data_IF_213594506548
#
_entry.id   IF_213594506548
#
_cell.length_a   1.000
_cell.length_b   1.000
_cell.length_c   1.000
_cell.angle_alpha   90.00
_cell.angle_beta   90.00
_cell.angle_gamma   90.00
#
_symmetry.space_group_name_H-M   'P 1'
#
loop_
_entity.id
_entity.type
_entity.pdbx_description
1 polymer ?
#
# COMPACT_ATOMS: atom_id res chain seq x y z
N UNK A 1 42.98 -15.46 -16.23
CA UNK A 1 42.40 -16.21 -15.41
C UNK A 1 42.58 -16.22 -13.92
N UNK A 2 44.00 -15.84 -13.13
CA UNK A 2 44.87 -15.83 -11.99
C UNK A 2 43.89 -14.32 -11.42
N UNK A 3 44.65 -13.11 -12.31
CA UNK A 3 43.77 -11.98 -11.51
C UNK A 3 42.47 -11.60 -11.24
N UNK A 4 41.39 -12.65 -12.14
CA UNK A 4 40.10 -12.18 -12.35
C UNK A 4 39.89 -13.27 -10.98
N UNK A 5 39.89 -13.98 -10.58
CA UNK A 5 40.24 -14.39 -9.20
C UNK A 5 40.61 -14.16 -8.49
N UNK A 6 41.62 -13.25 -8.43
CA UNK A 6 41.94 -12.28 -6.94
C UNK A 6 41.14 -11.05 -6.78
N UNK A 7 40.75 -10.66 -8.16
CA UNK A 7 39.99 -9.68 -7.51
C UNK A 7 38.53 -10.12 -7.28
N UNK A 8 37.45 -11.69 -7.95
CA UNK A 8 36.87 -11.79 -7.18
C UNK A 8 36.72 -12.30 -5.90
N UNK A 9 38.32 -12.45 -5.09
CA UNK A 9 38.31 -13.20 -4.08
C UNK A 9 38.51 -11.99 -2.73
N UNK A 10 39.24 -10.74 -3.19
CA UNK A 10 38.91 -8.76 -2.48
C UNK A 10 37.77 -8.77 -2.80
N UNK A 11 36.79 -8.66 -3.41
CA UNK A 11 35.49 -8.30 -3.61
C UNK A 11 34.05 -8.72 -3.17
N UNK A 12 34.29 -10.18 -3.36
CA UNK A 12 33.52 -11.10 -2.35
C UNK A 12 32.67 -10.65 -1.15
N UNK A 13 33.61 -10.60 -0.39
CA UNK A 13 33.47 -10.06 0.97
C UNK A 13 32.58 -8.60 1.02
N UNK A 14 32.80 -7.77 0.46
CA UNK A 14 32.16 -6.58 0.65
C UNK A 14 30.90 -6.60 -0.42
N UNK A 15 30.79 -7.24 -1.53
CA UNK A 15 29.72 -7.42 -2.42
C UNK A 15 28.91 -8.43 -1.31
N UNK A 16 29.06 -8.99 -0.69
CA UNK A 16 27.96 -9.61 0.12
C UNK A 16 27.73 -8.98 1.02
N UNK A 17 28.41 -8.22 2.08
CA UNK A 17 28.07 -7.02 2.90
C UNK A 17 26.94 -6.58 2.12
N UNK A 18 26.98 -5.89 0.91
CA UNK A 18 26.41 -4.93 0.60
C UNK A 18 25.13 -5.03 -0.15
N UNK A 19 25.16 -6.45 -0.53
CA UNK A 19 23.58 -7.70 -0.45
C UNK A 19 23.03 -7.43 0.63
N UNK A 20 23.16 -7.52 2.11
CA UNK A 20 22.68 -7.63 3.12
C UNK A 20 21.18 -6.77 3.16
N UNK A 21 20.00 -6.60 3.62
CA UNK A 21 19.72 -5.48 3.75
C UNK A 21 20.39 -4.52 4.99
N UNK A 22 20.64 -3.07 4.51
CA UNK A 22 21.04 -2.16 5.03
C UNK A 22 19.60 -1.70 6.08
N UNK A 23 20.38 -1.58 7.40
CA UNK A 23 20.15 -1.11 8.84
C UNK A 23 18.57 -0.05 8.34
N UNK A 24 17.24 -0.06 9.02
CA UNK A 24 16.56 0.38 8.60
C UNK A 24 16.01 0.92 7.48
N UNK A 25 16.29 -0.33 6.73
CA UNK A 25 15.66 -0.81 5.46
C UNK A 25 14.00 -1.20 5.68
N UNK A 26 12.70 -0.54 5.08
CA UNK A 26 11.87 -1.33 5.48
C UNK A 26 11.91 -2.67 4.04
N UNK A 27 11.08 -3.61 5.04
CA UNK A 27 10.14 -5.03 4.58
C UNK A 27 9.99 -4.85 3.46
N UNK A 28 9.63 -4.44 2.53
CA UNK A 28 8.33 -4.31 1.66
C UNK A 28 7.87 -5.57 0.74
N UNK A 29 9.19 -6.49 0.54
CA UNK A 29 9.25 -7.81 0.66
C UNK A 29 8.15 -8.56 1.02
N UNK A 30 7.57 -8.71 2.35
CA UNK A 30 6.98 -9.04 3.37
C UNK A 30 5.58 -8.15 3.19
N UNK A 31 5.63 -6.90 3.14
CA UNK A 31 4.77 -6.04 3.12
C UNK A 31 3.93 -6.75 1.84
N UNK A 32 4.40 -6.76 0.49
CA UNK A 32 4.17 -7.51 -0.44
C UNK A 32 3.17 -8.66 -0.83
N UNK A 33 3.92 -9.54 0.05
CA UNK A 33 3.57 -10.98 -0.04
C UNK A 33 2.12 -11.01 1.55
N UNK A 34 1.98 -9.67 2.78
CA UNK A 34 0.70 -9.66 2.62
C UNK A 34 -0.48 -9.22 2.35
N UNK A 35 0.22 -7.72 1.15
CA UNK A 35 -1.08 -7.05 0.06
C UNK A 35 -1.88 -8.35 -0.76
N UNK A 36 -0.65 -9.39 -1.51
CA UNK A 36 -1.21 -10.27 -2.14
C UNK A 36 -1.61 -11.55 -1.89
N UNK A 37 -1.04 -11.75 -0.63
CA UNK A 37 -2.16 -12.90 -0.21
C UNK A 37 -3.69 -12.45 0.61
N UNK A 38 -3.93 -11.40 1.03
CA UNK A 38 -4.77 -10.94 0.99
C UNK A 38 -6.23 -9.81 0.91
N UNK A 39 -5.38 -9.47 -0.46
CA UNK A 39 -6.08 -8.81 -1.15
C UNK A 39 -7.16 -9.27 -1.95
N UNK A 40 -8.30 -8.34 -2.57
CA UNK A 40 -9.37 -8.77 -3.89
C UNK A 40 -9.36 -8.10 -4.46
N UNK A 41 -9.99 -8.60 -5.57
CA UNK A 41 -10.96 -7.77 -6.93
C UNK A 41 -11.17 -6.51 -6.56
N UNK A 42 -10.86 -5.50 -6.84
CA UNK A 42 -11.18 -3.75 -6.75
C UNK A 42 -10.82 -3.42 -5.38
N UNK A 43 -9.80 -4.17 -4.73
CA UNK A 43 -8.87 -3.30 -3.59
C UNK A 43 -8.38 -2.07 -4.12
N UNK A 44 -7.87 -0.79 -3.30
CA UNK A 44 -7.17 0.07 -3.73
C UNK A 44 -5.72 0.11 -3.16
N UNK A 45 -4.97 0.41 -3.50
CA UNK A 45 -3.49 0.72 -2.56
C UNK A 45 -3.36 2.22 -2.15
N UNK A 46 -2.89 2.59 -1.47
CA UNK A 46 -2.20 3.74 -0.88
C UNK A 46 -0.61 4.02 -0.14
N UNK A 47 -0.05 5.10 -0.12
CA UNK A 47 1.18 4.91 0.73
C UNK A 47 1.60 6.62 1.19
N UNK A 48 2.38 6.27 2.47
CA UNK A 48 2.36 6.84 2.79
C UNK A 48 4.08 7.04 3.54
N UNK A 49 4.62 7.98 4.08
CA UNK A 49 6.29 7.36 4.99
C UNK A 49 7.15 8.37 3.28
N UNK A 50 8.44 8.57 3.89
CA UNK A 50 9.47 8.80 3.10
C UNK A 50 10.67 7.79 2.24
N UNK A 51 10.41 7.06 2.37
CA UNK A 51 11.05 5.84 2.04
C UNK A 51 10.75 4.67 0.39
N UNK A 52 10.42 5.91 -0.22
CA UNK A 52 9.69 5.14 -1.84
C UNK A 52 8.20 3.99 -1.91
N UNK A 53 8.43 4.07 -1.23
CA UNK A 53 7.15 2.81 -0.95
C UNK A 53 6.59 2.19 -2.23
N UNK A 54 5.90 3.67 -2.65
CA UNK A 54 4.96 2.91 -4.20
C UNK A 54 6.06 2.53 -5.16
N UNK A 55 7.28 2.70 -4.94
CA UNK A 55 8.30 2.29 -6.12
C UNK A 55 8.32 0.70 -5.51
N UNK A 56 8.73 0.74 -4.55
CA UNK A 56 9.24 -0.73 -4.02
C UNK A 56 7.94 -1.74 -4.16
N UNK A 57 7.06 -0.92 -3.64
CA UNK A 57 5.49 -1.98 -3.78
C UNK A 57 5.05 -2.23 -4.81
N UNK A 58 5.68 -1.10 -6.28
CA UNK A 58 4.91 -1.41 -7.62
C UNK A 58 5.96 -2.73 -8.41
N UNK A 59 7.26 -2.34 -7.52
CA UNK A 59 8.18 -3.92 -8.02
C UNK A 59 7.73 -5.12 -7.31
N UNK A 60 7.79 -4.98 -6.30
CA UNK A 60 7.59 -6.14 -5.56
C UNK A 60 6.17 -6.87 -6.32
N UNK A 61 5.45 -5.95 -6.22
CA UNK A 61 3.59 -6.93 -7.14
C UNK A 61 4.09 -6.41 -8.19
N UNK A 62 5.38 -6.68 -9.10
CA UNK A 62 5.46 -6.61 -10.64
C UNK A 62 4.64 -7.21 -11.12
N UNK A 63 5.00 -8.95 -11.01
CA UNK A 63 4.46 -10.63 -11.63
C UNK A 63 2.98 -10.48 -11.08
N UNK A 64 2.49 -10.05 -10.57
CA UNK A 64 1.11 -9.92 -9.44
C UNK A 64 -0.19 -9.04 -10.67
N UNK A 65 -0.87 -10.08 -11.48
CA UNK A 65 -1.52 -9.34 -12.36
C UNK A 65 -3.30 -8.88 -11.71
N UNK A 66 -3.30 -9.17 -10.69
CA UNK A 66 -4.34 -8.86 -10.10
C UNK A 66 -3.89 -7.60 -8.68
N UNK A 67 -3.12 -7.43 -8.58
CA UNK A 67 -2.40 -6.37 -7.81
C UNK A 67 -3.86 -4.92 -7.36
N UNK A 68 -3.32 -4.52 -6.23
CA UNK A 68 -4.69 -3.63 -5.61
C UNK A 68 -4.37 -2.14 -6.81
N UNK A 69 -5.03 -1.58 -7.20
CA UNK A 69 -4.77 -0.09 -7.89
C UNK A 69 -4.44 0.86 -6.76
N UNK A 70 -3.30 2.01 -7.32
CA UNK A 70 -2.82 2.84 -6.39
C UNK A 70 -3.86 4.11 -6.68
N UNK A 71 -5.19 3.92 -6.26
CA UNK A 71 -6.40 4.95 -6.32
C UNK A 71 -6.16 6.34 -6.22
N UNK A 72 -5.05 6.82 -4.95
CA UNK A 72 -4.55 8.15 -5.59
C UNK A 72 -3.45 8.47 -6.41
N UNK A 73 -3.15 7.75 -7.04
CA UNK A 73 -2.25 7.91 -8.15
C UNK A 73 -3.05 9.15 -9.33
N UNK A 74 -2.94 10.32 -9.16
CA UNK A 74 -3.41 10.69 -10.76
C UNK A 74 -2.90 11.17 -11.62
N UNK A 75 -1.18 11.16 -11.64
CA UNK A 75 -0.05 11.18 -12.53
C UNK A 75 0.76 10.33 -12.20
N UNK A 76 1.54 9.33 -12.89
CA UNK A 76 2.48 8.44 -12.90
C UNK A 76 3.83 9.64 -12.65
N UNK A 77 4.66 9.16 -11.62
CA UNK A 77 6.07 9.10 -11.98
C UNK A 77 6.77 9.75 -13.40
N UNK A 78 6.28 8.70 -14.16
CA UNK A 78 7.08 9.33 -15.57
C UNK A 78 6.03 10.38 -16.27
N UNK A 79 5.05 10.56 -16.35
CA UNK A 79 3.77 11.59 -16.27
C UNK A 79 4.09 13.14 -16.27
N UNK A 80 5.11 12.67 -14.78
CA UNK A 80 5.66 14.10 -14.42
C UNK A 80 6.72 13.96 -14.63
N UNK A 81 8.01 13.15 -15.14
CA UNK A 81 9.16 13.31 -15.31
C UNK A 81 9.93 13.55 -13.61
N UNK A 82 9.26 12.71 -12.38
CA UNK A 82 9.73 12.90 -11.19
C UNK A 82 9.79 11.52 -10.70
N UNK A 83 10.55 11.29 -9.50
CA UNK A 83 10.15 9.69 -8.79
C UNK A 83 9.42 9.39 -8.11
N UNK A 84 8.28 10.78 -7.94
CA UNK A 84 7.30 10.20 -7.31
C UNK A 84 5.39 10.77 -8.08
N UNK A 85 4.37 10.49 -7.52
CA UNK A 85 3.49 10.33 -8.56
C UNK A 85 2.50 11.88 -8.24
N UNK A 86 2.15 12.11 -8.58
CA UNK A 86 1.03 13.87 -8.06
C UNK A 86 0.11 12.63 -7.66
N UNK A 87 -0.44 12.52 -6.09
CA UNK A 87 -1.16 12.42 -5.79
C UNK A 87 -2.71 13.25 -5.91
N UNK A 88 -3.79 12.49 -6.13
CA UNK A 88 -5.42 13.03 -6.26
C UNK A 88 -5.72 14.80 -5.69
N UNK A 89 -6.09 15.25 -6.66
CA UNK A 89 -5.90 16.57 -5.94
C UNK A 89 -7.65 16.70 -4.90
N UNK A 90 -8.16 15.99 -5.34
CA UNK A 90 -9.73 15.46 -4.56
C UNK A 90 -10.20 14.25 -4.36
N UNK A 91 -9.06 13.97 -2.97
CA UNK A 91 -8.35 12.57 -2.74
C UNK A 91 -10.27 11.64 -2.56
N UNK A 92 -11.67 12.17 -1.95
CA UNK A 92 -12.53 11.96 -1.28
C UNK A 92 -13.26 11.69 -2.90
N UNK A 93 -12.81 11.94 -4.01
CA UNK A 93 -13.31 11.69 -5.22
C UNK A 93 -12.65 10.49 -5.95
N UNK A 94 -11.50 10.35 -5.83
CA UNK A 94 -10.43 9.09 -7.06
C UNK A 94 -10.81 8.05 -5.48
N UNK A 95 -10.91 7.79 -3.77
CA UNK A 95 -11.12 6.92 -3.10
C UNK A 95 -12.71 6.60 -3.23
N UNK A 96 -13.96 7.00 -4.23
CA UNK A 96 -15.18 7.07 -4.12
C UNK A 96 -16.06 5.61 -4.02
N UNK A 97 -14.92 4.89 -5.54
CA UNK A 97 -15.46 3.60 -5.72
C UNK A 97 -14.07 2.37 -4.93
N UNK A 98 -13.85 2.68 -4.25
CA UNK A 98 -12.59 1.81 -3.21
C UNK A 98 -13.34 1.40 -1.88
N UNK A 99 -14.22 -0.08 -1.66
CA UNK A 99 -14.50 -0.51 -0.66
C UNK A 99 -13.63 -1.00 0.44
N UNK A 100 -12.10 -1.51 -0.36
CA UNK A 100 -11.10 -2.07 0.68
C UNK A 100 -9.79 -1.26 0.33
N UNK A 101 -9.23 -0.99 0.95
CA UNK A 101 -7.95 0.06 0.93
C UNK A 101 -6.76 -0.59 1.76
N UNK A 102 -5.73 -0.89 0.56
CA UNK A 102 -4.19 -1.20 1.51
C UNK A 102 -3.99 0.28 1.79
N UNK A 103 -3.21 0.56 2.81
CA UNK A 103 -2.03 1.42 3.56
C UNK A 103 -0.77 1.00 3.75
N UNK A 104 0.11 1.40 2.38
CA UNK A 104 1.86 0.69 3.40
C UNK A 104 2.35 2.24 3.66
N UNK A 105 2.59 1.92 4.72
CA UNK A 105 3.37 3.34 5.63
C UNK A 105 4.93 3.11 6.30
N UNK A 106 5.52 4.16 6.00
CA UNK A 106 7.14 3.92 6.69
C UNK A 106 7.24 5.05 7.34
N UNK A 107 6.63 5.61 8.10
CA UNK A 107 6.03 6.56 8.68
C UNK A 107 7.28 6.42 10.18
N UNK A 108 8.02 6.99 10.99
CA UNK A 108 9.25 6.73 11.82
C UNK A 108 8.77 7.40 13.00
N UNK A 109 7.62 7.97 13.25
CA UNK A 109 6.96 7.72 14.75
C UNK A 109 6.15 7.09 15.18
N UNK A 110 5.62 6.01 14.31
CA UNK A 110 4.87 4.76 14.40
C UNK A 110 3.12 4.91 14.14
N UNK A 111 3.20 6.34 13.94
CA UNK A 111 1.93 7.01 13.26
C UNK A 111 1.78 6.25 11.65
N UNK A 112 0.89 5.76 11.14
CA UNK A 112 0.85 5.59 9.75
C UNK A 112 0.53 6.50 8.46
N UNK A 113 -0.35 7.47 9.52
CA UNK A 113 -0.91 8.43 8.86
C UNK A 113 -0.20 10.15 9.15
N UNK A 114 1.36 10.14 9.57
CA UNK A 114 1.97 11.18 10.04
C UNK A 114 2.65 11.65 8.74
N UNK A 115 2.61 12.90 8.78
CA UNK A 115 2.58 13.61 7.90
C UNK A 115 1.85 13.76 6.14
N UNK A 116 1.08 13.07 6.24
CA UNK A 116 -0.48 12.67 5.03
C UNK A 116 -0.93 14.20 4.65
N UNK A 117 -1.33 14.72 3.85
CA UNK A 117 -1.53 15.55 3.50
C UNK A 117 -2.88 15.83 3.83
N UNK A 118 -3.38 16.94 4.35
CA UNK A 118 -4.88 16.83 5.46
C UNK A 118 -6.22 16.61 4.56
N UNK A 119 -5.90 16.75 3.26
CA UNK A 119 -7.16 16.12 2.41
C UNK A 119 -7.26 14.76 2.08
N UNK A 120 -6.12 14.24 1.85
CA UNK A 120 -5.67 12.94 2.19
C UNK A 120 -5.99 12.45 3.12
N UNK A 121 -5.83 12.65 4.44
CA UNK A 121 -6.50 12.37 5.96
C UNK A 121 -7.62 12.42 6.48
N UNK A 122 -8.52 13.56 6.01
CA UNK A 122 -9.83 13.45 6.30
C UNK A 122 -10.84 12.92 5.41
N UNK A 123 -10.27 12.74 4.14
CA UNK A 123 -11.26 11.34 3.21
C UNK A 123 -10.81 10.13 3.80
N UNK A 124 -9.85 9.49 4.41
CA UNK A 124 -9.38 8.14 4.97
C UNK A 124 -10.32 8.02 6.13
N UNK A 125 -10.20 9.09 6.83
CA UNK A 125 -11.14 9.41 8.17
C UNK A 125 -12.56 9.49 8.16
N UNK A 126 -13.25 9.57 6.92
CA UNK A 126 -14.18 9.89 7.29
C UNK A 126 -14.82 8.88 6.32
N UNK A 127 -14.33 7.95 5.72
CA UNK A 127 -14.70 6.79 4.77
C UNK A 127 -14.35 5.71 4.98
N UNK A 128 -13.02 5.14 5.59
CA UNK A 128 -12.54 4.16 5.97
C UNK A 128 -12.33 4.08 7.58
N UNK A 129 -12.81 2.64 7.74
CA UNK A 129 -12.10 2.51 9.14
C UNK A 129 -11.14 1.64 9.05
N UNK A 130 -9.75 0.96 10.13
CA UNK A 130 -8.86 0.29 10.11
C UNK A 130 -9.29 -1.06 10.29
N UNK A 131 -9.29 -2.27 9.47
CA UNK A 131 -9.70 -3.84 10.41
C UNK A 131 -8.39 -4.43 10.34
N UNK A 132 -6.92 -4.24 10.07
CA UNK A 132 -6.36 -5.02 10.44
C UNK A 132 -4.94 -4.65 10.29
N UNK A 133 -3.55 -4.34 10.88
CA UNK A 133 -2.57 -3.57 11.13
C UNK A 133 -1.58 -4.79 11.02
N UNK A 134 -0.95 -4.55 10.31
CA UNK A 134 0.58 -5.60 10.72
C UNK A 134 1.93 -4.78 10.61
N UNK A 135 2.44 -4.65 11.58
CA UNK A 135 4.08 -4.10 11.69
C UNK A 135 5.09 -5.30 11.38
N UNK A 136 5.89 -4.67 10.57
CA UNK A 136 6.85 -5.53 9.66
C UNK A 136 8.51 -4.23 10.27
N UNK A 137 9.67 -4.39 9.72
CA UNK A 137 10.60 -3.92 10.19
C UNK A 137 10.49 -2.39 9.38
N UNK A 138 10.83 -1.61 9.56
CA UNK A 138 10.65 -0.07 9.24
C UNK A 138 9.44 0.36 8.69
N UNK A 139 8.51 -0.54 8.43
CA UNK A 139 7.26 -0.51 7.66
C UNK A 139 6.06 -0.79 8.37
N UNK A 140 4.41 -0.10 8.15
CA UNK A 140 3.30 -0.74 8.61
C UNK A 140 2.52 -1.12 7.27
N UNK A 141 1.57 -2.36 7.29
CA UNK A 141 0.60 -2.35 6.25
C UNK A 141 -0.54 -2.13 6.93
N UNK A 142 -1.75 -1.72 6.68
CA UNK A 142 -2.71 -1.70 7.39
C UNK A 142 -3.91 -1.98 6.20
N UNK A 143 -5.03 -2.70 6.48
CA UNK A 143 -6.14 -3.29 5.64
C UNK A 143 -7.16 -2.35 6.23
N UNK A 144 -7.67 -1.68 5.29
CA UNK A 144 -9.22 -0.68 5.92
C UNK A 144 -10.09 -1.10 5.17
N UNK A 145 -11.10 -0.98 5.40
CA UNK A 145 -12.64 -1.15 4.68
C UNK A 145 -13.46 0.20 4.79
N UNK A 146 -14.35 0.41 3.63
CA UNK A 146 -15.12 1.37 3.79
C UNK A 146 -16.28 1.65 5.34
N UNK A 147 -16.41 2.68 5.75
CA UNK A 147 -17.36 2.68 6.69
C UNK A 147 -18.74 2.73 6.01
N UNK A 148 -19.76 1.79 6.21
CA UNK A 148 -21.31 1.47 5.39
C UNK A 148 -21.48 2.91 6.63
N UNK A 149 -22.91 3.69 6.39
CA UNK A 149 -23.32 4.09 6.62
C UNK A 149 -24.56 3.17 7.34
N UNK A 150 -25.13 3.78 8.24
CA UNK A 150 -25.72 2.69 8.81
C UNK A 150 -27.31 2.27 8.06
N UNK A 151 -27.79 3.30 7.56
CA UNK A 151 -28.56 3.19 6.40
C UNK A 151 -28.46 2.41 5.22
N UNK A 152 -27.15 1.86 5.08
CA UNK A 152 -26.84 0.42 4.28
C UNK A 152 -27.42 -0.59 4.78
N UNK A 153 -27.27 -1.17 5.92
CA UNK A 153 -27.26 -2.01 7.04
C UNK A 153 -28.63 -2.16 7.08
N UNK A 154 -29.61 -1.61 7.26
CA UNK A 154 -31.05 -1.90 6.87
C UNK A 154 -31.45 -2.45 5.82
N UNK A 155 -31.22 -1.83 4.42
CA UNK A 155 -31.39 -2.14 2.79
C UNK A 155 -31.02 -3.78 2.89
N UNK A 156 -29.94 -3.98 3.55
CA UNK A 156 -29.25 -5.40 3.15
C UNK A 156 -30.27 -6.44 4.04
N UNK A 157 -31.02 -6.11 5.08
CA UNK A 157 -31.82 -6.71 6.13
C UNK A 157 -33.55 -6.81 5.50
N UNK A 158 -33.77 -5.73 5.03
CA UNK A 158 -35.55 -5.56 4.74
C UNK A 158 -35.07 -6.67 3.00
N UNK A 159 -34.42 -6.74 2.14
CA UNK A 159 -34.45 -7.60 1.30
C UNK A 159 -34.08 -8.89 1.11
N UNK A 160 -33.95 -9.44 2.54
CA UNK A 160 -34.66 -10.74 2.94
C UNK A 160 -35.81 -11.27 3.23
N UNK A 161 -36.48 -10.48 4.03
CA UNK A 161 -37.80 -10.53 4.56
C UNK A 161 -39.15 -10.71 3.82
N UNK A 162 -38.38 -10.39 2.41
CA UNK A 162 -40.14 -10.68 1.40
C UNK A 162 -40.60 -11.80 1.17
N UNK A 163 -41.42 -12.72 2.57
CA UNK A 163 -42.10 -13.70 2.03
C UNK A 163 -43.01 -13.74 0.73
N UNK A 164 -42.44 -14.64 -0.99
CA UNK A 164 -43.11 -14.74 -1.32
C UNK A 164 -44.79 -15.67 -0.91
N UNK A 165 -45.86 -14.48 -0.95
CA UNK A 165 -46.83 -16.02 -1.04
C UNK A 165 -46.91 -16.15 -1.89
N UNK A 166 -46.94 -17.44 -1.93
CA UNK A 166 -47.36 -18.19 -3.66
C UNK A 166 -48.79 -18.90 -3.16
#
# INVERSE_FOLDING_TARGET
AATVAGLAFQALPGLRETRQNALGEPDFRSAARIVAAGQSKGDGIVFNGAMSERRALAYELRDDAGRPKDVLMYRTPQQRGSFDAAECPEPASCLADTDRLWLVATTFDGDPYAGMARPTRTALDRSFRVVRTKKLDNLQVLLLKRTRSADDSERDDDAGDRKVHT
#
